data_IF_138296304658
#
_entry.id   IF_138296304658
#
_cell.length_a   1.000
_cell.length_b   1.000
_cell.length_c   1.000
_cell.angle_alpha   90.00
_cell.angle_beta   90.00
_cell.angle_gamma   90.00
#
_symmetry.space_group_name_H-M   'P 1'
#
loop_
_entity.id
_entity.type
_entity.pdbx_description
1 polymer ?
#
# COMPACT_ATOMS: atom_id res chain seq x y z
N UNK A 1 9.08 22.86 -2.43
CA UNK A 1 9.69 21.38 -2.09
C UNK A 1 10.80 21.29 -3.78
N UNK A 2 11.27 21.07 -4.13
CA UNK A 2 12.12 20.46 -5.03
C UNK A 2 11.41 19.57 -5.79
N UNK A 3 11.64 19.86 -7.12
CA UNK A 3 10.45 18.66 -8.03
C UNK A 3 11.17 17.47 -8.18
N UNK A 4 12.55 17.69 -7.98
CA UNK A 4 13.18 16.20 -7.85
C UNK A 4 13.13 15.17 -6.68
N UNK A 5 13.09 16.08 -5.20
CA UNK A 5 12.43 14.71 -4.21
C UNK A 5 11.11 14.08 -4.49
N UNK A 6 10.27 14.81 -4.83
CA UNK A 6 8.93 14.25 -5.06
C UNK A 6 9.35 13.22 -6.03
N UNK A 7 9.43 13.43 -7.09
CA UNK A 7 9.58 12.35 -8.43
C UNK A 7 10.80 11.41 -7.76
N UNK A 8 11.77 11.36 -7.07
CA UNK A 8 12.49 10.41 -6.40
C UNK A 8 11.81 9.65 -5.67
N UNK A 9 10.88 10.20 -4.71
CA UNK A 9 10.07 9.60 -3.40
C UNK A 9 8.98 8.63 -4.65
N UNK A 10 8.49 9.00 -5.41
CA UNK A 10 7.77 8.52 -5.84
C UNK A 10 8.18 6.96 -7.01
N UNK A 11 9.15 7.21 -7.53
CA UNK A 11 9.90 6.33 -8.07
C UNK A 11 10.70 5.23 -7.40
N UNK A 12 10.74 5.49 -5.51
CA UNK A 12 11.44 4.34 -5.10
C UNK A 12 9.96 4.08 -4.67
N UNK A 13 9.11 4.46 -4.40
CA UNK A 13 7.67 3.94 -4.14
C UNK A 13 7.40 2.52 -5.24
N UNK A 14 7.13 2.99 -6.37
CA UNK A 14 6.88 2.04 -7.87
C UNK A 14 8.26 0.77 -7.86
N UNK A 15 9.22 1.42 -7.45
CA UNK A 15 10.24 0.00 -7.53
C UNK A 15 9.78 -0.82 -6.09
N UNK A 16 9.76 -0.24 -5.28
CA UNK A 16 9.73 -0.87 -4.20
C UNK A 16 8.76 -1.71 -4.18
N UNK A 17 7.04 -1.08 -4.72
CA UNK A 17 6.43 -1.99 -4.78
C UNK A 17 6.38 -3.15 -5.55
N UNK A 18 6.99 -3.26 -6.75
CA UNK A 18 7.83 -4.10 -7.68
C UNK A 18 8.55 -5.23 -7.35
N UNK A 19 9.60 -4.94 -6.54
CA UNK A 19 10.18 -5.74 -6.26
C UNK A 19 10.11 -6.45 -5.25
N UNK A 20 8.86 -5.61 -3.97
CA UNK A 20 8.65 -6.51 -2.45
C UNK A 20 7.54 -7.44 -3.18
N UNK A 21 6.69 -7.33 -3.98
CA UNK A 21 5.78 -8.17 -4.90
C UNK A 21 6.26 -9.08 -5.39
N UNK A 22 7.38 -9.10 -6.27
CA UNK A 22 8.29 -10.52 -7.19
C UNK A 22 8.82 -11.07 -6.84
N UNK A 23 9.39 -10.65 -5.30
CA UNK A 23 10.83 -11.32 -5.00
C UNK A 23 10.64 -11.34 -3.17
N UNK A 24 9.36 -10.83 -2.94
CA UNK A 24 8.64 -11.11 -1.48
C UNK A 24 9.62 -9.94 -0.18
N UNK A 25 8.55 -9.75 0.69
CA UNK A 25 9.50 -8.55 1.56
C UNK A 25 10.22 -8.65 2.57
N UNK A 26 11.06 -9.78 2.26
CA UNK A 26 11.70 -10.28 3.38
C UNK A 26 13.38 -10.02 2.15
N UNK A 27 13.10 -10.76 1.05
CA UNK A 27 13.96 -10.80 -0.22
C UNK A 27 14.40 -9.55 -0.38
N UNK A 28 13.66 -8.86 -0.94
CA UNK A 28 13.80 -8.23 -1.98
C UNK A 28 15.10 -6.82 -1.65
N UNK A 29 15.92 -6.60 -2.01
CA UNK A 29 17.62 -6.02 -1.39
C UNK A 29 17.25 -4.11 -1.94
N UNK A 30 17.53 -3.77 -0.94
CA UNK A 30 16.98 -2.13 -0.50
C UNK A 30 18.12 -1.16 -1.65
N UNK A 31 19.59 -1.94 -2.41
CA UNK A 31 19.81 -1.97 -3.61
C UNK A 31 19.29 -2.35 -4.67
N UNK A 32 18.76 -2.99 -4.64
CA UNK A 32 18.28 -3.09 -6.24
C UNK A 32 16.45 -2.64 -6.47
N UNK A 33 16.10 -1.88 -5.17
CA UNK A 33 15.17 -0.97 -5.03
C UNK A 33 15.35 0.63 -5.84
N UNK A 34 16.56 0.36 -5.07
CA UNK A 34 17.44 2.08 -5.01
C UNK A 34 17.73 2.01 -7.21
N UNK A 35 18.14 1.26 -7.12
CA UNK A 35 19.19 0.78 -8.60
C UNK A 35 17.63 1.00 -9.56
N UNK A 36 16.83 0.06 -9.28
CA UNK A 36 14.99 0.06 -10.12
C UNK A 36 14.59 0.93 -10.52
N UNK A 37 14.86 2.22 -9.36
CA UNK A 37 14.42 3.22 -9.60
C UNK A 37 15.26 4.33 -9.91
N UNK A 38 16.16 4.31 -10.51
CA UNK A 38 17.36 5.02 -11.27
C UNK A 38 18.23 6.12 -10.65
N UNK A 39 17.92 5.42 -9.04
CA UNK A 39 18.68 6.21 -8.18
C UNK A 39 20.13 5.74 -8.25
N UNK A 40 21.31 6.47 -8.30
CA UNK A 40 22.89 6.53 -7.75
C UNK A 40 23.12 6.14 -6.54
N UNK A 41 22.56 6.52 -5.47
CA UNK A 41 22.97 6.51 -3.98
C UNK A 41 21.87 5.92 -3.25
N UNK A 42 22.36 4.87 -2.73
CA UNK A 42 21.91 3.39 -1.70
C UNK A 42 21.11 4.85 -0.18
N UNK A 43 21.90 5.52 -0.21
CA UNK A 43 21.52 6.48 0.91
C UNK A 43 19.60 6.93 0.99
N UNK A 44 19.61 6.81 -0.36
CA UNK A 44 17.90 7.46 -1.50
C UNK A 44 16.54 6.82 -0.05
N UNK A 45 16.84 5.50 0.42
CA UNK A 45 15.67 4.86 0.54
C UNK A 45 15.73 5.66 2.32
N UNK A 46 17.02 5.50 2.92
CA UNK A 46 16.88 6.03 4.56
C UNK A 46 16.64 7.87 4.11
N UNK A 47 17.22 8.34 3.23
CA UNK A 47 16.60 10.07 3.77
C UNK A 47 15.23 10.10 2.82
N UNK A 48 14.62 9.34 2.40
CA UNK A 48 12.97 9.75 1.25
C UNK A 48 11.91 9.07 2.99
N UNK A 49 12.45 7.97 3.56
CA UNK A 49 11.77 7.04 4.20
C UNK A 49 12.28 6.60 5.46
N UNK A 50 13.62 7.04 5.76
CA UNK A 50 13.95 6.59 7.24
C UNK A 50 14.74 5.43 7.19
N UNK A 51 13.78 4.59 6.59
CA UNK A 51 14.22 2.99 6.89
C UNK A 51 13.35 2.32 5.42
N UNK A 52 14.35 0.84 5.29
CA UNK A 52 13.30 0.13 4.11
C UNK A 52 11.94 -0.34 5.08
N UNK A 53 11.85 -0.43 6.02
CA UNK A 53 10.40 -0.71 6.57
C UNK A 53 9.40 0.66 6.42
N UNK A 54 10.19 1.81 6.58
CA UNK A 54 9.32 3.13 6.11
C UNK A 54 8.77 3.16 4.82
N UNK A 55 9.90 2.83 3.54
CA UNK A 55 9.61 2.38 2.65
C UNK A 55 8.33 1.24 2.19
N UNK A 56 8.09 0.14 2.92
CA UNK A 56 7.08 -0.64 2.76
C UNK A 56 5.96 0.25 3.52
N UNK A 57 6.12 0.69 4.49
CA UNK A 57 4.54 1.08 4.79
C UNK A 57 4.57 2.38 4.14
N UNK A 58 4.91 3.30 3.65
CA UNK A 58 4.79 4.04 2.11
C UNK A 58 4.15 3.38 1.00
N UNK A 59 4.91 2.11 0.48
CA UNK A 59 4.31 1.78 -0.24
C UNK A 59 2.57 1.50 -0.23
N UNK A 60 2.48 0.48 1.19
CA UNK A 60 1.23 -0.03 1.83
C UNK A 60 0.39 1.63 2.06
N UNK A 61 0.42 2.82 2.58
CA UNK A 61 0.03 3.74 2.13
C UNK A 61 -0.81 4.06 0.66
N UNK A 62 0.26 4.32 -0.09
CA UNK A 62 0.21 4.45 -1.83
C UNK A 62 -1.31 3.99 -2.01
N UNK A 63 -1.23 1.84 -1.51
CA UNK A 63 -2.37 1.12 -2.34
C UNK A 63 -3.49 1.53 -1.67
N UNK A 64 -3.61 1.83 0.07
CA UNK A 64 -4.58 2.38 0.81
C UNK A 64 -5.33 3.61 0.30
N UNK A 65 -4.35 5.02 -0.18
CA UNK A 65 -5.05 6.35 -0.49
C UNK A 65 -5.39 5.91 -1.96
N UNK A 66 -4.90 5.09 -3.04
CA UNK A 66 -5.48 4.88 -4.33
C UNK A 66 -7.21 4.16 -4.22
N UNK A 67 -7.75 2.87 -2.93
CA UNK A 67 -8.93 2.84 -3.00
C UNK A 67 -9.79 3.48 -1.84
N UNK A 68 -9.16 4.40 -1.35
CA UNK A 68 -9.86 5.43 -0.10
C UNK A 68 -11.24 6.18 -1.05
N UNK A 69 -11.07 6.97 -2.33
CA UNK A 69 -11.87 7.51 -2.58
C UNK A 69 -13.27 6.95 -3.05
N UNK A 70 -12.96 5.59 -3.48
CA UNK A 70 -14.31 4.92 -3.35
C UNK A 70 -14.85 4.72 -2.34
N UNK A 71 -14.32 4.12 -1.83
CA UNK A 71 -14.56 4.02 -0.11
C UNK A 71 -15.31 4.89 0.35
N UNK A 72 -14.92 6.37 0.57
CA UNK A 72 -15.37 7.63 1.21
C UNK A 72 -16.66 7.82 0.59
N UNK A 73 -16.84 7.41 -1.09
CA UNK A 73 -17.60 8.01 -1.39
C UNK A 73 -18.96 7.03 -1.53
N UNK A 74 -18.79 5.90 -0.77
CA UNK A 74 -20.16 4.71 -0.50
C UNK A 74 -20.14 4.44 0.94
N UNK A 75 -19.41 3.99 1.59
CA UNK A 75 -19.39 3.41 2.90
C UNK A 75 -20.50 4.47 3.95
N UNK A 76 -20.06 5.70 3.97
CA UNK A 76 -21.00 6.17 5.16
C UNK A 76 -22.50 6.91 4.97
N UNK A 77 -22.94 6.13 3.45
CA UNK A 77 -24.24 6.32 3.33
C UNK A 77 -24.72 4.74 3.68
N UNK A 78 -24.59 4.03 3.46
CA UNK A 78 -24.93 2.60 3.83
C UNK A 78 -25.31 2.29 5.41
N UNK A 79 -26.44 1.59 5.41
CA UNK A 79 -26.83 1.54 6.47
C UNK A 79 -26.01 -0.06 7.23
N UNK A 80 -25.75 -0.42 8.44
CA UNK A 80 -25.10 -1.25 8.85
C UNK A 80 -26.20 -2.90 8.68
N UNK A 81 -27.23 -2.56 8.59
CA UNK A 81 -27.67 -3.95 8.43
C UNK A 81 -28.07 -4.53 7.07
N UNK A 82 -27.32 -3.44 5.92
CA UNK A 82 -27.05 -4.21 4.66
C UNK A 82 -26.06 -4.55 4.18
N UNK A 83 -25.24 -6.07 4.71
CA UNK A 83 -24.16 -6.51 4.78
C UNK A 83 -24.00 -6.62 3.42
N UNK A 84 -24.56 -7.19 2.48
CA UNK A 84 -23.78 -7.32 0.83
C UNK A 84 -23.97 -6.34 0.42
N UNK A 85 -24.63 -4.78 0.55
CA UNK A 85 -24.03 -3.85 0.21
C UNK A 85 -22.85 -3.23 0.52
N UNK A 86 -22.23 -3.08 2.20
CA UNK A 86 -20.90 -3.03 3.16
C UNK A 86 -19.53 -3.78 2.11
N UNK A 87 -19.99 -5.22 2.13
CA UNK A 87 -19.46 -5.91 1.72
C UNK A 87 -18.62 -5.56 0.09
N UNK A 88 -19.79 -5.24 -0.59
CA UNK A 88 -19.71 -4.45 -2.16
C UNK A 88 -18.39 -3.71 -1.86
N UNK A 89 -18.84 -2.71 -1.15
CA UNK A 89 -18.17 -1.36 -1.42
C UNK A 89 -16.88 -1.63 -0.54
N UNK A 90 -16.28 -2.65 -0.04
CA UNK A 90 -15.23 -3.20 0.80
C UNK A 90 -13.88 -3.35 -0.37
N UNK A 91 -14.66 -4.94 -0.97
CA UNK A 91 -14.08 -5.78 -1.94
C UNK A 91 -14.02 -5.11 -3.51
N UNK A 92 -14.89 -4.22 -4.14
CA UNK A 92 -14.55 -4.17 -5.34
C UNK A 92 -13.78 -3.01 -5.15
N UNK A 93 -13.24 -2.00 -4.95
CA UNK A 93 -12.36 -1.01 -4.87
C UNK A 93 -10.73 -1.78 -4.88
N UNK A 94 -10.57 -2.78 -3.70
CA UNK A 94 -9.95 -4.07 -3.63
C UNK A 94 -9.50 -4.64 -5.18
N UNK A 95 -11.02 -5.37 -5.74
CA UNK A 95 -10.74 -5.77 -7.26
C UNK A 95 -10.49 -5.05 -8.46
N UNK A 96 -10.49 -3.96 -7.82
CA UNK A 96 -10.45 -2.73 -9.23
C UNK A 96 -9.09 -2.81 -9.17
N UNK A 97 -7.77 -2.92 -8.02
CA UNK A 97 -6.83 -2.96 -8.20
C UNK A 97 -6.11 -3.96 -8.75
N UNK A 98 -6.86 -4.45 -9.62
CA UNK A 98 -6.22 -6.13 -10.44
C UNK A 98 -6.14 -5.49 -11.76
N UNK A 99 -6.48 -4.14 -12.27
CA UNK A 99 -6.47 -3.57 -13.07
C UNK A 99 -5.22 -3.16 -14.04
N UNK A 100 -4.33 -2.77 -12.85
CA UNK A 100 -2.91 -2.39 -13.02
C UNK A 100 -2.21 -3.18 -12.48
N UNK A 101 -0.82 -2.75 -12.93
CA UNK A 101 -0.02 -3.86 -12.62
C UNK A 101 0.46 -3.16 -11.36
N UNK A 102 0.79 -1.86 -10.80
CA UNK A 102 0.79 -1.79 -9.43
C UNK A 102 -0.24 -1.72 -8.46
N UNK A 103 -1.63 -2.31 -8.79
CA UNK A 103 -2.42 -2.66 -8.17
C UNK A 103 -2.13 -4.08 -7.66
N UNK A 104 -2.02 -4.90 -8.43
CA UNK A 104 -1.58 -6.46 -8.75
C UNK A 104 -0.41 -6.26 -7.65
N UNK A 105 0.52 -5.41 -7.92
CA UNK A 105 1.84 -5.61 -6.50
C UNK A 105 1.77 -5.10 -5.53
N UNK A 106 0.88 -4.49 -5.04
CA UNK A 106 -0.02 -4.13 -3.72
C UNK A 106 -0.57 -5.15 -3.09
N UNK A 107 -1.54 -5.72 -4.02
CA UNK A 107 -2.43 -6.80 -3.50
C UNK A 107 -1.36 -8.44 -3.16
N UNK A 108 -0.40 -7.86 -4.00
CA UNK A 108 0.82 -9.55 -3.40
C UNK A 108 1.62 -9.28 -2.48
N UNK A 109 1.55 -7.81 -2.05
CA UNK A 109 1.98 -7.31 -0.76
C UNK A 109 1.40 -7.80 0.46
N UNK A 110 0.42 -6.79 0.32
CA UNK A 110 -1.12 -7.08 1.84
C UNK A 110 -0.94 -8.48 1.62
N UNK A 111 -1.01 -9.85 0.73
CA UNK A 111 -1.49 -11.23 1.00
C UNK A 111 -0.39 -11.81 1.92
N UNK A 112 0.74 -11.21 1.86
CA UNK A 112 2.29 -11.64 1.86
C UNK A 112 2.03 -11.01 3.95
N UNK A 113 1.86 -10.02 3.77
CA UNK A 113 1.61 -9.72 5.31
C UNK A 113 0.36 -10.26 6.01
N UNK A 114 -0.97 -10.50 5.04
CA UNK A 114 -2.36 -11.12 5.86
C UNK A 114 -1.62 -11.97 6.68
N UNK A 115 -0.72 -13.08 5.91
CA UNK A 115 -0.16 -14.48 6.07
C UNK A 115 0.81 -14.41 7.85
N UNK A 116 1.05 -13.03 8.12
CA UNK A 116 1.74 -12.48 9.64
C UNK A 116 1.13 -11.81 10.04
N UNK A 117 0.11 -11.00 9.61
CA UNK A 117 -0.60 -9.94 10.92
C UNK A 117 -2.15 -11.09 11.06
N UNK A 118 -2.22 -11.14 12.71
CA UNK A 118 -2.53 -12.06 13.29
C UNK A 118 -4.45 -11.22 13.11
N UNK A 119 -5.04 -12.00 12.19
CA UNK A 119 -6.33 -12.03 11.81
C UNK A 119 -7.05 -12.37 13.09
N UNK A 120 -6.20 -13.10 13.72
CA UNK A 120 -6.98 -13.82 15.04
C UNK A 120 -7.13 -12.52 16.25
N UNK A 121 -6.65 -11.23 16.18
CA UNK A 121 -6.14 -10.62 17.12
C UNK A 121 -7.47 -9.48 17.09
N UNK A 122 -8.21 -9.69 16.20
CA UNK A 122 -8.65 -8.73 15.87
C UNK A 122 -8.49 -6.95 16.26
N UNK A 123 -6.96 -6.85 16.01
CA UNK A 123 -6.64 -5.20 16.43
C UNK A 123 -6.30 -4.64 14.59
N UNK A 124 -6.86 -3.91 14.22
CA UNK A 124 -6.83 -2.89 13.13
C UNK A 124 -5.45 -2.37 12.46
N UNK A 125 -4.92 -2.29 11.79
CA UNK A 125 -3.67 -1.95 11.27
C UNK A 125 -3.72 -0.58 11.56
N UNK A 126 -2.36 0.25 11.98
CA UNK A 126 -2.49 1.89 12.03
C UNK A 126 -2.21 2.50 10.55
N UNK A 127 -2.04 1.16 9.63
CA UNK A 127 -2.10 1.89 8.14
C UNK A 127 -3.44 2.34 7.74
N UNK A 128 -4.64 1.64 8.75
CA UNK A 128 -6.10 1.99 8.37
C UNK A 128 -6.79 3.16 9.17
N UNK A 129 -5.76 3.35 10.11
CA UNK A 129 -6.44 4.79 10.77
C UNK A 129 -6.83 5.62 10.20
N UNK A 130 -7.69 6.43 10.10
CA UNK A 130 -8.27 7.64 9.73
C UNK A 130 -8.89 6.92 7.80
N UNK A 131 -9.14 5.99 7.92
CA UNK A 131 -9.54 5.42 6.51
C UNK A 131 -11.25 5.53 6.37
N UNK A 132 -11.86 5.47 5.54
CA UNK A 132 -13.65 4.98 5.58
C UNK A 132 -13.68 3.28 6.12
N UNK A 133 -12.73 2.87 5.96
CA UNK A 133 -12.98 1.20 6.73
C UNK A 133 -13.01 1.56 8.56
N UNK A 134 -12.12 2.77 8.70
CA UNK A 134 -11.77 2.81 10.37
C UNK A 134 -13.41 3.44 10.91
N UNK A 135 -14.30 3.41 10.29
CA UNK A 135 -15.16 4.31 10.63
C UNK A 135 -16.69 3.60 10.36
N UNK A 136 -16.39 2.39 10.04
CA UNK A 136 -17.69 1.63 9.92
C UNK A 136 -17.85 0.65 10.95
#
# INVERSE_FOLDING_TARGET
>A
MPKDASATREALIRAGAHLFAAHGIDAARTRDIVHHAGQANDSAITYHFGSRAGLLNAVLRNGITRMEPARAATLPALHSGDLPAIVHAIVQPTADELRTQQGRDFLRITAQLAGRAGIRDHHLPPLLHGTALHQQ
#
